data_IF_466549995951
#
_entry.id   IF_466549995951
#
_cell.length_a   1.000
_cell.length_b   1.000
_cell.length_c   1.000
_cell.angle_alpha   90.00
_cell.angle_beta   90.00
_cell.angle_gamma   90.00
#
_symmetry.space_group_name_H-M   'P 1'
#
loop_
_entity.id
_entity.type
_entity.pdbx_description
1 polymer ?
#
# COMPACT_ATOMS: atom_id res chain seq x y z
N UNK A 1 5.30 1.23 -33.02
CA UNK A 1 5.41 2.12 -32.19
C UNK A 1 6.77 1.54 -31.11
N UNK A 2 7.82 2.16 -30.40
CA UNK A 2 8.65 2.37 -29.73
C UNK A 2 8.42 2.57 -28.45
N UNK A 3 7.94 1.33 -27.31
CA UNK A 3 7.59 1.63 -26.38
C UNK A 3 8.77 2.17 -25.31
N UNK A 4 8.35 2.94 -24.77
CA UNK A 4 9.55 3.33 -23.86
C UNK A 4 9.86 2.72 -22.20
N UNK A 5 11.34 1.96 -22.00
CA UNK A 5 10.91 1.00 -20.77
C UNK A 5 11.17 2.58 -19.34
N UNK A 6 10.05 2.17 -18.50
CA UNK A 6 9.76 2.95 -17.27
C UNK A 6 10.38 2.20 -15.95
N UNK A 7 11.30 2.84 -14.87
CA UNK A 7 11.66 2.50 -13.67
C UNK A 7 12.88 1.99 -13.72
N UNK A 8 13.78 2.62 -12.40
CA UNK A 8 14.99 1.88 -11.73
C UNK A 8 15.26 0.46 -11.08
N UNK A 9 16.28 0.04 -11.46
CA UNK A 9 16.24 -0.99 -10.75
C UNK A 9 15.71 -2.23 -10.82
N UNK A 10 14.29 -2.66 -9.91
CA UNK A 10 13.65 -3.87 -9.89
C UNK A 10 13.00 -4.20 -11.50
N UNK A 11 13.22 -2.93 -12.19
CA UNK A 11 12.82 -4.04 -13.66
C UNK A 11 13.98 -3.45 -14.50
N UNK A 12 15.09 -2.98 -13.90
CA UNK A 12 16.83 -3.02 -14.71
C UNK A 12 17.11 -4.34 -14.30
N UNK A 13 16.99 -4.94 -13.16
CA UNK A 13 17.32 -6.65 -13.70
C UNK A 13 16.78 -6.93 -14.72
N UNK A 14 17.15 -8.17 -15.37
CA UNK A 14 16.30 -8.55 -16.61
C UNK A 14 16.28 -10.03 -15.91
N UNK A 15 15.54 -9.78 -14.68
CA UNK A 15 14.66 -10.93 -14.11
C UNK A 15 13.73 -11.56 -15.05
N UNK A 16 13.86 -13.17 -15.77
CA UNK A 16 12.85 -13.46 -16.50
C UNK A 16 11.10 -13.51 -15.30
N UNK A 17 10.10 -12.79 -15.80
CA UNK A 17 9.08 -12.75 -15.39
C UNK A 17 8.73 -13.90 -14.00
N UNK A 18 9.26 -15.00 -15.10
CA UNK A 18 9.09 -15.93 -13.45
C UNK A 18 9.83 -15.77 -12.30
N UNK A 19 11.30 -15.02 -12.34
CA UNK A 19 12.34 -15.23 -11.05
C UNK A 19 11.29 -13.93 -10.72
N UNK A 20 10.92 -12.65 -11.02
CA UNK A 20 10.17 -11.42 -10.31
C UNK A 20 9.17 -12.18 -9.49
N UNK A 21 8.55 -13.15 -9.74
CA UNK A 21 7.64 -13.82 -9.37
C UNK A 21 7.90 -14.64 -7.74
N UNK A 22 9.06 -15.61 -8.37
CA UNK A 22 9.42 -16.22 -7.22
C UNK A 22 10.13 -15.13 -6.14
N UNK A 23 10.69 -14.03 -6.51
CA UNK A 23 10.96 -13.39 -5.30
C UNK A 23 10.07 -13.02 -4.32
N UNK A 24 8.33 -12.49 -5.06
CA UNK A 24 7.62 -12.22 -4.25
C UNK A 24 6.68 -12.95 -3.29
N UNK A 25 6.75 -14.28 -3.83
CA UNK A 25 6.49 -15.85 -3.58
C UNK A 25 6.90 -16.24 -2.05
N UNK A 26 8.67 -16.32 -2.01
CA UNK A 26 9.90 -16.08 -1.17
C UNK A 26 9.34 -14.92 0.06
N UNK A 27 9.28 -13.81 -0.10
CA UNK A 27 9.51 -12.46 0.28
C UNK A 27 7.79 -12.82 1.23
N UNK A 28 6.57 -13.17 0.44
CA UNK A 28 5.09 -13.50 1.59
C UNK A 28 5.56 -14.76 1.85
N UNK A 29 6.45 -15.57 1.95
CA UNK A 29 6.80 -16.92 2.95
C UNK A 29 7.41 -16.40 4.54
N UNK A 30 8.38 -15.55 3.69
CA UNK A 30 9.37 -14.72 5.07
C UNK A 30 8.13 -13.78 5.74
N UNK A 31 7.34 -13.57 5.52
CA UNK A 31 6.40 -12.63 5.93
C UNK A 31 5.67 -13.68 6.94
N UNK A 32 5.04 -14.44 6.27
CA UNK A 32 4.11 -15.46 7.05
C UNK A 32 5.06 -16.29 8.00
N UNK A 33 6.27 -16.21 7.65
CA UNK A 33 6.87 -16.97 9.18
C UNK A 33 7.75 -15.91 10.19
N UNK A 34 7.27 -14.74 10.21
CA UNK A 34 7.44 -14.04 10.84
C UNK A 34 6.46 -13.94 11.87
N UNK A 35 5.25 -13.45 11.53
CA UNK A 35 4.02 -13.24 11.62
C UNK A 35 3.90 -14.63 12.38
N UNK A 36 3.96 -15.59 12.22
CA UNK A 36 3.83 -17.14 12.85
C UNK A 36 4.66 -17.43 14.59
N UNK A 37 6.42 -16.55 13.98
CA UNK A 37 6.93 -16.47 15.79
C UNK A 37 6.38 -16.52 16.86
N UNK A 38 5.42 -15.26 17.09
CA UNK A 38 4.42 -14.95 18.08
C UNK A 38 4.99 -14.01 18.66
N UNK A 39 5.86 -13.57 18.05
CA UNK A 39 7.25 -12.30 19.22
C UNK A 39 6.54 -11.11 18.26
N UNK A 40 7.00 -9.99 19.14
CA UNK A 40 7.08 -8.43 18.53
C UNK A 40 8.12 -8.09 17.59
N UNK A 41 9.46 -8.43 17.90
CA UNK A 41 10.47 -8.38 17.13
C UNK A 41 10.20 -9.02 15.67
N UNK A 42 9.14 -10.63 15.44
CA UNK A 42 9.32 -10.70 14.00
C UNK A 42 7.78 -10.33 13.98
N UNK A 43 7.34 -9.65 14.02
CA UNK A 43 5.72 -9.29 14.05
C UNK A 43 6.34 -7.92 13.23
N UNK A 44 7.09 -7.02 13.98
CA UNK A 44 7.69 -5.78 13.37
C UNK A 44 8.72 -5.65 12.32
N UNK A 45 9.64 -7.28 11.87
CA UNK A 45 10.17 -7.30 10.74
C UNK A 45 8.67 -7.89 9.51
N UNK A 46 7.47 -8.29 9.97
CA UNK A 46 6.67 -8.62 9.25
C UNK A 46 6.04 -7.55 8.53
N UNK A 47 5.95 -6.48 9.38
CA UNK A 47 5.25 -5.52 9.13
C UNK A 47 6.04 -4.32 8.36
N UNK A 48 7.62 -4.36 8.63
CA UNK A 48 8.03 -3.68 7.49
C UNK A 48 8.31 -4.26 6.11
N UNK A 49 8.52 -6.10 6.14
CA UNK A 49 8.66 -6.48 4.82
C UNK A 49 7.20 -6.63 4.12
N UNK A 50 5.82 -6.43 4.89
CA UNK A 50 4.79 -6.14 4.05
C UNK A 50 4.63 -4.80 3.41
N UNK A 51 5.22 -3.54 4.26
CA UNK A 51 5.35 -1.97 3.41
C UNK A 51 5.92 -2.12 1.68
N UNK A 52 7.27 -3.22 2.12
CA UNK A 52 7.89 -3.12 0.57
C UNK A 52 7.72 -3.95 -0.51
N UNK A 53 6.41 -5.19 0.00
CA UNK A 53 5.45 -6.14 -0.89
C UNK A 53 4.94 -5.04 -1.13
N UNK A 54 4.07 -4.40 -0.76
CA UNK A 54 2.75 -3.27 -1.28
C UNK A 54 3.59 -2.82 -2.04
N UNK A 55 4.93 -1.82 -1.61
CA UNK A 55 5.11 -0.68 -2.61
C UNK A 55 5.48 -1.29 -3.98
N UNK A 56 6.63 -2.78 -4.06
CA UNK A 56 6.63 -3.46 -4.96
C UNK A 56 5.62 -3.51 -6.21
N UNK A 57 3.95 -4.23 -5.20
CA UNK A 57 2.72 -4.42 -6.00
C UNK A 57 2.27 -3.15 -6.75
N UNK A 58 2.18 -2.08 -5.92
CA UNK A 58 2.16 -1.08 -5.98
C UNK A 58 2.40 0.06 -7.39
N UNK A 59 4.09 -0.42 -7.38
CA UNK A 59 5.10 0.31 -8.32
C UNK A 59 4.57 -0.55 -9.48
N UNK A 60 4.67 -1.67 -9.65
CA UNK A 60 4.42 -2.90 -10.96
C UNK A 60 3.12 -2.14 -11.52
N UNK A 61 1.90 -2.02 -10.81
CA UNK A 61 0.85 -1.54 -11.24
C UNK A 61 0.91 -0.07 -11.90
N UNK A 62 1.21 0.82 -11.38
CA UNK A 62 1.55 2.44 -11.83
C UNK A 62 2.58 2.44 -13.30
N UNK A 63 3.88 0.88 -13.04
CA UNK A 63 4.86 0.70 -14.04
C UNK A 63 3.95 0.01 -15.32
N UNK A 64 2.79 -0.77 -15.34
CA UNK A 64 1.84 -1.31 -16.15
C UNK A 64 1.38 -0.10 -17.01
N UNK A 65 0.34 0.62 -16.66
CA UNK A 65 -0.23 1.75 -17.05
C UNK A 65 1.06 2.43 -18.19
N UNK A 66 1.79 2.72 -17.60
CA UNK A 66 3.01 4.06 -17.95
C UNK A 66 3.49 2.94 -19.21
N UNK A 67 3.73 2.16 -18.89
CA UNK A 67 4.09 1.25 -20.12
C UNK A 67 3.18 0.98 -21.52
N UNK A 68 2.20 2.18 -21.64
CA UNK A 68 1.84 2.22 -22.23
C UNK A 68 1.20 3.56 -23.19
N UNK A 69 1.82 4.12 -22.45
CA UNK A 69 1.77 5.67 -22.58
C UNK A 69 2.66 5.82 -24.01
N UNK A 70 3.03 6.96 -24.56
CA UNK A 70 3.21 7.26 -26.05
C UNK A 70 4.51 7.76 -25.37
N UNK A 71 5.65 7.43 -26.42
CA UNK A 71 6.70 8.20 -25.99
C UNK A 71 6.93 9.93 -25.41
N UNK A 72 7.68 10.24 -24.90
CA UNK A 72 7.27 12.06 -24.68
C UNK A 72 7.03 12.79 -25.78
N UNK A 73 8.02 12.66 -27.18
CA UNK A 73 8.34 13.38 -28.21
C UNK A 73 7.36 13.33 -28.80
N UNK A 74 6.28 11.72 -28.92
CA UNK A 74 4.97 12.15 -29.74
C UNK A 74 4.17 13.09 -28.94
N UNK A 75 4.11 12.92 -27.41
CA UNK A 75 3.27 13.97 -26.74
C UNK A 75 3.23 15.17 -26.74
N UNK A 76 4.87 15.41 -27.03
CA UNK A 76 5.17 17.38 -27.46
C UNK A 76 4.39 17.51 -28.79
N UNK A 77 4.82 16.79 -29.83
CA UNK A 77 4.32 17.36 -30.90
C UNK A 77 2.91 17.34 -31.40
N UNK A 78 2.11 16.36 -30.43
CA UNK A 78 0.77 16.41 -30.51
C UNK A 78 -0.27 17.48 -29.81
N UNK A 79 0.74 18.54 -27.99
CA UNK A 79 0.71 19.66 -27.70
C UNK A 79 1.42 20.37 -29.04
N UNK A 80 2.22 20.72 -29.48
CA UNK A 80 2.33 21.52 -30.53
C UNK A 80 1.29 21.62 -31.87
N UNK A 81 0.41 20.64 -32.30
CA UNK A 81 -0.52 20.49 -33.01
C UNK A 81 -1.61 21.34 -31.98
N UNK A 82 -1.97 21.23 -31.50
CA UNK A 82 -3.01 21.49 -30.41
C UNK A 82 -3.03 23.12 -30.27
N UNK A 83 -2.17 23.81 -29.57
CA UNK A 83 -1.67 24.95 -29.53
C UNK A 83 -1.59 25.69 -30.67
N UNK A 84 -1.18 25.20 -32.34
CA UNK A 84 -1.24 26.16 -33.27
C UNK A 84 -2.63 25.97 -33.70
N UNK A 85 -3.59 25.61 -33.26
CA UNK A 85 -5.24 26.23 -32.91
C UNK A 85 -5.57 24.85 -34.25
N UNK A 86 -5.21 24.30 -34.42
CA UNK A 86 -5.73 22.61 -35.33
C UNK A 86 -6.89 22.44 -34.15
N UNK A 87 -8.12 21.62 -34.41
CA UNK A 87 -9.04 21.14 -33.51
C UNK A 87 -8.58 19.92 -33.63
N UNK A 88 -8.30 19.78 -32.02
CA UNK A 88 -7.81 18.70 -31.57
C UNK A 88 -9.00 17.46 -31.67
N UNK A 89 -8.83 16.20 -32.12
CA UNK A 89 -9.69 15.21 -32.02
C UNK A 89 -9.59 14.76 -30.27
N UNK A 90 -10.89 14.55 -29.57
CA UNK A 90 -10.82 14.02 -28.07
C UNK A 90 -9.78 13.49 -27.75
N UNK A 91 -9.29 12.43 -28.44
CA UNK A 91 -9.15 11.43 -27.97
C UNK A 91 -7.42 11.61 -27.99
N UNK A 92 -6.86 13.08 -28.51
CA UNK A 92 -5.73 13.49 -28.74
C UNK A 92 -5.89 14.33 -27.30
N UNK A 93 -6.64 14.87 -27.09
CA UNK A 93 -6.78 15.89 -25.80
C UNK A 93 -6.96 14.84 -24.90
N UNK A 94 -7.21 13.87 -24.62
CA UNK A 94 -7.18 12.69 -23.56
C UNK A 94 -5.42 12.49 -23.60
N UNK A 95 -5.02 11.99 -24.73
CA UNK A 95 -3.67 11.31 -24.33
C UNK A 95 -2.88 12.41 -23.83
N UNK A 96 -2.88 13.66 -24.68
CA UNK A 96 -1.92 14.71 -24.04
C UNK A 96 -2.00 15.00 -22.35
N UNK A 97 -3.79 14.79 -21.92
CA UNK A 97 -3.81 15.15 -20.62
C UNK A 97 -3.29 14.10 -19.72
N UNK A 98 -3.26 13.12 -20.10
CA UNK A 98 -3.27 11.83 -19.00
C UNK A 98 -2.17 11.38 -19.19
N UNK A 99 -1.04 11.99 -20.29
CA UNK A 99 0.23 11.62 -19.82
C UNK A 99 1.14 11.93 -19.17
N UNK A 100 2.21 10.99 -18.15
CA UNK A 100 2.77 11.54 -17.61
C UNK A 100 3.99 11.63 -17.85
N UNK A 101 4.59 12.85 -18.16
CA UNK A 101 6.14 13.17 -18.17
C UNK A 101 7.18 12.67 -17.16
N UNK A 102 8.26 12.99 -17.69
CA UNK A 102 9.58 12.52 -17.18
C UNK A 102 9.79 13.15 -15.25
N UNK A 103 9.49 14.48 -15.53
CA UNK A 103 9.60 14.51 -13.53
C UNK A 103 8.95 13.62 -12.93
N UNK A 104 7.43 14.15 -13.39
CA UNK A 104 6.20 13.54 -12.49
C UNK A 104 6.70 11.51 -12.61
N UNK A 105 6.74 11.27 -13.79
CA UNK A 105 7.34 9.86 -13.54
C UNK A 105 8.57 9.92 -12.42
N UNK A 106 9.51 10.56 -12.45
CA UNK A 106 10.33 10.60 -11.38
C UNK A 106 9.57 10.49 -9.62
N UNK A 107 8.59 11.23 -9.70
CA UNK A 107 8.06 11.24 -8.36
C UNK A 107 7.60 10.27 -8.03
N UNK A 108 7.04 9.44 -9.11
CA UNK A 108 6.10 8.37 -9.22
C UNK A 108 6.76 6.96 -8.81
N UNK A 109 8.39 6.97 -9.22
CA UNK A 109 9.46 6.12 -8.91
C UNK A 109 9.42 6.23 -7.45
N UNK A 110 9.46 7.70 -6.74
CA UNK A 110 9.99 7.85 -5.85
C UNK A 110 9.84 7.41 -4.39
N UNK A 111 7.97 8.05 -4.30
CA UNK A 111 7.27 8.12 -3.26
C UNK A 111 5.91 7.45 -3.61
N UNK A 112 5.80 6.29 -3.05
CA UNK A 112 4.38 5.57 -2.69
C UNK A 112 3.48 6.14 -2.77
N UNK A 113 3.58 7.61 -1.72
CA UNK A 113 1.83 8.76 -2.19
C UNK A 113 2.16 8.59 -3.06
N UNK A 114 2.84 9.32 -3.97
CA UNK A 114 2.44 9.60 -5.52
C UNK A 114 2.40 8.54 -6.13
N UNK A 115 2.46 7.19 -6.49
CA UNK A 115 1.71 6.01 -6.89
C UNK A 115 0.55 5.80 -6.54
N UNK A 116 0.30 5.55 -5.24
CA UNK A 116 -0.81 5.62 -4.66
C UNK A 116 -1.53 6.92 -5.24
N UNK A 117 -1.77 7.79 -5.05
CA UNK A 117 -2.35 8.92 -5.19
C UNK A 117 -2.85 8.65 -7.55
N UNK A 118 -1.43 8.44 -8.13
CA UNK A 118 -2.09 8.34 -9.47
C UNK A 118 -2.57 6.62 -9.50
N UNK A 119 -2.85 5.82 -8.58
CA UNK A 119 -3.83 4.70 -8.67
C UNK A 119 -4.87 5.11 -8.55
N UNK A 120 -5.55 6.02 -7.54
CA UNK A 120 -6.55 6.57 -7.30
C UNK A 120 -7.28 7.72 -8.31
N UNK A 121 -6.43 8.13 -8.83
CA UNK A 121 -7.10 8.78 -10.22
C UNK A 121 -7.19 8.04 -11.44
N UNK A 122 -6.82 6.56 -11.21
CA UNK A 122 -6.80 6.06 -12.44
C UNK A 122 -8.17 4.86 -12.32
N UNK A 123 -8.57 4.98 -11.32
CA UNK A 123 -9.69 3.99 -10.50
C UNK A 123 -9.23 2.25 -10.52
N UNK A 124 -7.59 2.34 -9.99
CA UNK A 124 -7.29 1.40 -9.57
C UNK A 124 -7.51 1.06 -7.52
N UNK A 125 -7.33 1.77 -7.19
CA UNK A 125 -7.14 2.43 -5.71
C UNK A 125 -8.33 2.97 -5.29
N UNK A 126 -9.85 2.61 -4.87
CA UNK A 126 -10.67 3.28 -4.03
C UNK A 126 -9.76 4.76 -2.83
N UNK A 127 -9.90 5.54 -2.84
CA UNK A 127 -9.83 6.79 -1.55
C UNK A 127 -9.53 5.68 -0.33
N UNK A 128 -10.56 4.89 0.37
CA UNK A 128 -9.87 4.28 1.23
C UNK A 128 -8.61 3.38 1.48
N UNK A 129 -8.44 2.64 0.36
CA UNK A 129 -7.58 1.97 0.05
C UNK A 129 -6.01 2.88 0.07
N UNK A 130 -5.76 3.57 -0.42
CA UNK A 130 -5.10 4.84 -0.57
C UNK A 130 -5.15 5.27 1.08
N UNK A 131 -5.65 5.36 1.90
CA UNK A 131 -5.95 5.79 3.21
C UNK A 131 -5.32 4.94 4.19
N UNK A 132 -5.59 3.74 3.81
CA UNK A 132 -5.36 2.67 4.52
C UNK A 132 -3.47 2.17 3.84
N UNK A 133 -3.09 2.68 3.00
CA UNK A 133 -2.04 2.59 2.59
C UNK A 133 -0.77 3.46 3.01
N UNK A 134 -1.53 4.71 2.91
CA UNK A 134 -0.76 5.93 3.86
C UNK A 134 -0.50 5.95 5.40
N UNK A 135 -1.54 4.90 5.99
CA UNK A 135 -1.85 4.76 7.39
C UNK A 135 -0.48 3.07 7.38
N UNK A 136 -0.62 2.73 6.35
CA UNK A 136 0.63 1.47 6.89
C UNK A 136 2.03 1.50 7.18
N UNK A 137 2.45 2.86 5.99
CA UNK A 137 3.58 3.37 5.92
C UNK A 137 3.73 4.07 7.36
N UNK A 138 3.19 5.19 7.84
CA UNK A 138 3.29 5.51 9.30
C UNK A 138 3.57 4.52 10.00
N UNK A 139 2.44 3.66 10.13
CA UNK A 139 2.77 2.27 11.29
C UNK A 139 4.14 1.77 11.20
N UNK A 140 4.50 1.66 10.24
CA UNK A 140 5.68 0.56 9.75
C UNK A 140 7.06 1.36 9.95
N UNK A 141 6.80 3.27 9.70
CA UNK A 141 7.70 3.69 10.69
C UNK A 141 7.77 3.88 12.12
N UNK A 142 6.57 4.46 12.69
CA UNK A 142 6.58 3.82 13.88
C UNK A 142 7.36 2.55 14.66
N UNK A 143 6.82 1.45 13.79
CA UNK A 143 7.42 -0.03 14.07
C UNK A 143 9.05 0.38 14.06
N UNK A 144 9.53 1.19 12.90
CA UNK A 144 11.03 0.81 12.96
C UNK A 144 12.16 1.83 14.13
N UNK A 145 11.18 2.85 14.26
CA UNK A 145 11.74 3.42 15.03
C UNK A 145 11.39 3.12 16.96
N UNK A 146 11.19 1.71 16.94
CA UNK A 146 10.54 1.07 18.59
C UNK A 146 10.00 2.27 18.97
N UNK A 147 9.11 2.87 18.38
CA UNK A 147 7.93 4.30 19.11
C UNK A 147 7.22 3.03 19.94
N UNK A 148 5.98 3.70 20.65
CA UNK A 148 4.97 3.26 21.09
C UNK A 148 3.60 2.11 20.88
N UNK A 149 4.29 1.61 19.43
CA UNK A 149 2.88 1.01 19.12
C UNK A 149 3.05 -0.44 20.21
N UNK A 150 1.79 -0.93 20.39
CA UNK A 150 1.43 -2.00 21.80
C UNK A 150 1.62 -3.16 21.01
N UNK A 151 2.30 -4.41 21.56
CA UNK A 151 2.25 -5.22 20.92
C UNK A 151 1.56 -6.15 20.13
N UNK A 152 0.22 -6.14 20.85
CA UNK A 152 -0.93 -6.55 20.16
C UNK A 152 -1.46 -6.30 18.95
N UNK A 153 -1.21 -4.75 18.87
CA UNK A 153 -1.81 -4.02 17.67
C UNK A 153 -0.58 -4.45 16.72
N UNK A 154 0.56 -4.67 16.62
CA UNK A 154 1.43 -4.73 15.18
C UNK A 154 0.77 -6.61 14.94
N UNK A 155 0.72 -6.68 15.38
CA UNK A 155 0.07 -8.43 15.33
C UNK A 155 -1.24 -8.32 14.35
N UNK A 156 -2.05 -7.44 14.74
CA UNK A 156 -3.31 -7.28 14.08
C UNK A 156 -3.35 -6.59 12.85
N UNK A 157 -2.47 -5.12 12.60
CA UNK A 157 -1.94 -4.61 11.46
C UNK A 157 -1.08 -5.57 10.26
N UNK A 158 -0.08 -6.69 10.85
CA UNK A 158 0.29 -7.40 10.20
C UNK A 158 -0.96 -8.11 9.22
N UNK A 159 -1.30 -8.58 9.73
CA UNK A 159 -2.48 -9.39 9.38
C UNK A 159 -3.96 -8.74 8.82
N UNK A 160 -4.09 -7.45 9.15
CA UNK A 160 -4.47 -6.91 7.74
C UNK A 160 -3.98 -6.45 6.71
N UNK A 161 -2.73 -5.90 6.23
CA UNK A 161 -2.02 -5.71 5.92
C UNK A 161 -1.30 -6.72 4.93
N UNK A 162 -1.49 -7.63 5.19
CA UNK A 162 -1.29 -9.10 4.55
C UNK A 162 -2.58 -9.22 3.35
N UNK A 163 -3.66 -8.96 4.55
CA UNK A 163 -5.10 -9.44 3.31
C UNK A 163 -5.10 -8.01 2.50
N UNK A 164 -4.41 -7.05 2.77
CA UNK A 164 -4.88 -6.08 1.71
C UNK A 164 -3.53 -6.13 0.61
N UNK A 165 -2.80 -6.36 0.55
CA UNK A 165 -1.63 -7.04 -0.08
C UNK A 165 -2.25 -7.86 -1.11
N UNK A 166 -2.87 -9.09 -0.48
CA UNK A 166 -3.47 -10.22 -1.29
C UNK A 166 -4.19 -9.48 -2.20
N UNK A 167 -5.09 -8.91 -1.62
CA UNK A 167 -6.56 -8.02 -2.83
C UNK A 167 -5.35 -7.68 -3.82
N UNK A 168 -4.81 -6.61 -3.40
CA UNK A 168 -4.14 -5.70 -4.44
C UNK A 168 -2.88 -7.27 -5.24
N UNK A 169 -2.25 -7.55 -4.95
CA UNK A 169 -1.78 -8.98 -5.92
C UNK A 169 -3.15 -9.27 -6.84
N UNK A 170 -4.34 -10.09 -6.24
CA UNK A 170 -5.18 -10.60 -7.04
C UNK A 170 -5.69 -10.05 -8.24
N UNK A 171 -6.05 -8.54 -7.92
CA UNK A 171 -6.15 -7.64 -8.77
C UNK A 171 -5.15 -7.05 -9.76
N UNK A 172 -3.90 -7.30 -9.37
CA UNK A 172 -2.94 -6.72 -10.19
C UNK A 172 -2.80 -7.89 -11.38
N UNK A 173 -3.51 -7.63 -12.39
CA UNK A 173 -3.27 -8.07 -13.95
C UNK A 173 -1.56 -7.84 -14.70
N UNK A 174 -0.72 -8.64 -14.04
CA UNK A 174 0.26 -8.45 -14.95
C UNK A 174 0.67 -8.18 -16.56
N UNK A 175 1.02 -7.18 -17.48
CA UNK A 175 1.16 -6.80 -18.37
C UNK A 175 1.38 -8.15 -18.91
N UNK A 176 2.43 -9.31 -18.59
CA UNK A 176 2.77 -10.50 -18.96
C UNK A 176 1.68 -11.11 -19.66
N UNK A 177 0.48 -11.30 -18.52
CA UNK A 177 -1.02 -12.01 -19.41
C UNK A 177 -0.97 -11.20 -20.55
N UNK A 178 -0.81 -10.13 -20.57
CA UNK A 178 -1.22 -9.36 -22.40
C UNK A 178 -0.37 -9.70 -22.93
N UNK A 179 0.68 -10.68 -23.22
CA UNK A 179 2.43 -11.27 -23.87
C UNK A 179 1.93 -12.85 -23.68
N UNK A 180 1.24 -13.51 -22.87
CA UNK A 180 0.98 -14.51 -23.37
C UNK A 180 1.93 -15.78 -22.40
N UNK A 181 2.82 -15.71 -21.95
CA UNK A 181 4.32 -16.44 -21.50
C UNK A 181 3.74 -16.87 -19.73
N UNK A 182 2.65 -17.01 -19.03
CA UNK A 182 2.63 -17.28 -17.80
C UNK A 182 1.16 -18.23 -17.90
N UNK A 183 0.52 -18.85 -17.17
CA UNK A 183 -0.73 -19.41 -17.22
C UNK A 183 -1.44 -18.67 -15.83
N UNK A 184 -2.21 -17.95 -15.73
CA UNK A 184 -3.18 -17.53 -14.71
C UNK A 184 -3.04 -18.15 -13.82
N UNK A 185 -3.48 -19.60 -13.62
CA UNK A 185 -4.08 -20.53 -12.97
C UNK A 185 -2.85 -20.89 -11.71
N UNK A 186 -1.34 -21.14 -12.38
CA UNK A 186 -0.23 -21.73 -11.30
C UNK A 186 0.09 -20.55 -10.07
N UNK A 187 0.30 -19.21 -10.81
CA UNK A 187 0.32 -17.91 -9.27
C UNK A 187 -0.76 -18.04 -8.52
N UNK A 188 -2.13 -18.33 -9.07
CA UNK A 188 -3.18 -17.68 -8.83
C UNK A 188 -2.90 -19.10 -7.34
N UNK A 189 -2.29 -20.16 -7.83
CA UNK A 189 -2.46 -21.87 -6.41
C UNK A 189 -1.66 -21.31 -6.06
N UNK A 190 0.05 -20.80 -6.30
CA UNK A 190 0.71 -20.35 -5.10
C UNK A 190 0.31 -19.38 -4.36
N UNK A 191 -0.01 -18.66 -4.73
CA UNK A 191 -0.68 -17.31 -4.28
C UNK A 191 -1.92 -18.04 -2.78
N UNK A 192 -3.25 -18.96 -3.41
CA UNK A 192 -4.09 -19.43 -2.95
C UNK A 192 -3.49 -20.70 -1.44
N UNK A 193 -2.68 -21.32 -1.90
CA UNK A 193 -1.96 -21.90 -1.10
C UNK A 193 -1.20 -21.35 -0.12
N UNK A 194 -0.65 -20.40 -0.45
CA UNK A 194 0.07 -18.76 0.56
C UNK A 194 -0.94 -18.39 1.80
N UNK A 195 -2.58 -18.17 1.24
CA UNK A 195 -3.27 -16.89 1.78
C UNK A 195 -4.33 -17.61 2.22
N UNK A 196 -4.58 -18.95 2.39
CA UNK A 196 -5.52 -19.64 3.50
C UNK A 196 -5.06 -19.01 4.75
N UNK A 197 -5.52 -17.24 5.12
CA UNK A 197 -5.63 -16.97 6.32
C UNK A 197 -6.91 -17.38 6.52
N UNK A 198 -7.00 -18.35 8.63
CA UNK A 198 -8.64 -18.10 8.51
C UNK A 198 -9.14 -16.71 8.89
N UNK A 199 -9.71 -16.06 7.95
CA UNK A 199 -10.06 -14.56 7.91
C UNK A 199 -11.02 -14.89 9.20
N UNK A 200 -11.98 -15.87 9.15
CA UNK A 200 -12.61 -15.54 10.55
C UNK A 200 -11.85 -15.34 11.90
N UNK A 201 -10.64 -16.82 12.00
CA UNK A 201 -9.43 -16.19 13.38
C UNK A 201 -9.18 -14.21 13.22
N UNK A 202 -8.85 -14.15 12.13
CA UNK A 202 -8.72 -13.15 11.81
C UNK A 202 -9.57 -11.69 12.32
N UNK A 203 -10.84 -11.77 11.82
CA UNK A 203 -11.48 -10.96 12.11
C UNK A 203 -11.68 -11.05 13.39
N UNK A 204 -12.16 -12.19 14.10
CA UNK A 204 -11.84 -12.02 15.65
C UNK A 204 -11.09 -11.63 16.56
N UNK A 205 -9.63 -11.93 15.94
CA UNK A 205 -8.95 -11.26 16.70
C UNK A 205 -8.98 -9.49 16.67
N UNK A 206 -9.16 -8.94 15.60
CA UNK A 206 -9.65 -7.60 15.45
C UNK A 206 -11.00 -7.26 15.89
N UNK A 207 -11.77 -7.90 16.27
CA UNK A 207 -12.86 -7.62 17.04
C UNK A 207 -12.74 -7.48 18.59
N UNK A 208 -11.47 -8.28 18.87
CA UNK A 208 -11.08 -8.52 20.22
C UNK A 208 -10.54 -7.41 20.95
N UNK A 209 -9.66 -6.83 19.64
CA UNK A 209 -8.27 -6.09 19.92
C UNK A 209 -8.86 -4.74 19.70
N UNK A 210 -10.22 -4.12 19.30
CA UNK A 210 -11.03 -2.86 18.91
C UNK A 210 -11.92 -2.88 20.13
N UNK A 211 -12.12 -4.35 20.94
CA UNK A 211 -13.07 -3.73 22.00
C UNK A 211 -12.18 -4.00 22.88
N UNK A 212 -11.19 -4.35 23.13
CA UNK A 212 -10.04 -4.13 23.94
C UNK A 212 -10.05 -2.36 24.13
N UNK A 213 -9.46 -1.78 23.37
CA UNK A 213 -8.91 -0.39 23.08
C UNK A 213 -10.49 0.89 23.37
N UNK A 214 -11.61 0.41 22.92
CA UNK A 214 -13.02 0.57 23.18
C UNK A 214 -12.75 0.70 24.89
N UNK A 215 -12.71 -0.49 25.71
CA UNK A 215 -12.75 -0.51 26.78
C UNK A 215 -12.04 0.50 27.69
N UNK A 216 -10.79 0.19 27.13
CA UNK A 216 -9.07 1.43 27.41
C UNK A 216 -10.16 2.81 27.47
N UNK A 217 -10.87 3.31 26.22
CA UNK A 217 -11.10 4.93 26.41
C UNK A 217 -12.01 4.91 27.58
N UNK A 218 -13.22 3.49 27.15
CA UNK A 218 -14.23 4.03 27.69
C UNK A 218 -13.75 4.00 29.57
N UNK A 219 -13.22 3.16 30.33
CA UNK A 219 -12.13 3.34 31.28
C UNK A 219 -11.43 4.54 31.34
N UNK A 220 -10.58 5.34 30.60
CA UNK A 220 -9.84 6.50 30.85
C UNK A 220 -10.79 7.45 30.90
N UNK A 221 -12.01 7.83 29.82
CA UNK A 221 -13.24 8.67 29.80
C UNK A 221 -13.97 8.48 31.14
N UNK A 222 -14.24 7.40 31.83
CA UNK A 222 -14.87 7.68 32.91
C UNK A 222 -14.41 9.14 33.80
N UNK A 223 -15.13 9.73 33.82
CA UNK A 223 -14.70 10.95 34.68
C UNK A 223 -14.37 10.63 36.16
N UNK A 224 -13.20 11.32 36.67
CA UNK A 224 -12.76 10.82 37.98
C UNK A 224 -14.13 11.22 38.82
N UNK A 225 -14.23 9.87 39.93
CA UNK A 225 -13.92 10.10 41.26
C UNK A 225 -13.92 11.41 41.91
N UNK A 226 -14.86 12.64 42.07
CA UNK A 226 -14.78 13.37 42.61
C UNK A 226 -13.71 13.69 43.97
N UNK A 227 -12.84 14.27 43.60
CA UNK A 227 -11.45 14.65 44.34
C UNK A 227 -12.28 15.34 45.49
N UNK A 228 -12.53 15.07 46.51
CA UNK A 228 -13.48 15.95 47.25
C UNK A 228 -12.58 17.50 47.63
N UNK A 229 -13.53 18.10 47.52
CA UNK A 229 -13.10 19.54 47.68
C UNK A 229 -13.15 19.77 49.31
N UNK A 230 -11.73 20.07 50.01
CA UNK A 230 -11.84 19.77 51.59
C UNK A 230 -12.14 21.40 51.57
N UNK A 231 -13.87 21.36 52.09
CA UNK A 231 -13.91 22.64 52.30
C UNK A 231 -12.86 23.42 53.83
N UNK A 232 -11.92 23.98 53.15
CA UNK A 232 -11.56 25.05 54.64
C UNK A 232 -12.39 26.10 54.60
N UNK A 233 -12.99 25.87 55.40
CA UNK A 233 -13.96 27.19 56.13
C UNK A 233 -13.19 26.93 57.27
N UNK A 234 -12.41 27.71 57.95
CA UNK A 234 -12.34 28.14 58.98
C UNK A 234 -10.99 29.54 58.95
N UNK A 235 -11.49 30.56 58.86
CA UNK A 235 -11.44 31.60 60.15
C UNK A 235 -10.14 32.31 60.12
N UNK A 236 -10.20 33.44 60.13
CA UNK A 236 -9.56 34.37 60.66
C UNK A 236 -10.06 36.22 60.27
N UNK A 237 -11.01 36.16 61.16
CA UNK A 237 -10.85 37.74 62.55
C UNK A 237 -10.63 38.94 62.16
N UNK A 238 -11.17 39.45 62.96
CA UNK A 238 -11.51 40.76 63.42
C UNK A 238 -10.50 41.85 63.31
#
# INVERSE_FOLDING_TARGET
MPFQPFAHDWDRVQFSGSEQWRWLAVEIAEIRRCAAAGDQAHDRLALLLIDHLVEVIVGREVNARLAWQPADSVVEELREIRDSGAEPDATVDRLIDEHVGPDRRHQLDMHLHEKTKYLVKHDVLTSQEREVLDRMHEYRNAAYHRDTLEADLISDLVLAYMMLASQLLARHRPIVLARGTTRPGELSALLADGLEMDLKAVAGRFSEHAKKRVDGVARAVRPGQAVPVRAAVTATVA
#
